data_IF_467385551213
#
_entry.id   IF_467385551213
#
_cell.length_a   1.000
_cell.length_b   1.000
_cell.length_c   1.000
_cell.angle_alpha   90.00
_cell.angle_beta   90.00
_cell.angle_gamma   90.00
#
_symmetry.space_group_name_H-M   'P 1'
#
loop_
_entity.id
_entity.type
_entity.pdbx_description
1 polymer ?
#
# COMPACT_ATOMS: atom_id res chain seq x y z
N UNK A 1 -24.57 -19.23 -17.36
CA UNK A 1 -24.02 -17.43 -17.57
C UNK A 1 -23.53 -17.03 -16.15
N UNK A 2 -22.37 -17.17 -15.71
CA UNK A 2 -21.99 -16.92 -14.59
C UNK A 2 -20.79 -15.65 -14.36
N UNK A 3 -21.29 -15.11 -13.94
CA UNK A 3 -20.68 -13.63 -12.96
C UNK A 3 -18.76 -14.05 -13.70
N UNK A 4 -18.63 -13.10 -14.46
CA UNK A 4 -17.15 -11.99 -14.42
C UNK A 4 -17.62 -10.92 -14.80
N UNK A 5 -17.80 -10.40 -14.05
CA UNK A 5 -17.75 -8.63 -13.52
C UNK A 5 -17.68 -8.32 -12.17
N UNK A 6 -16.75 -8.84 -11.47
CA UNK A 6 -16.49 -7.87 -10.70
C UNK A 6 -15.18 -7.15 -10.24
N UNK A 7 -15.17 -6.33 -11.27
CA UNK A 7 -14.12 -5.03 -11.34
C UNK A 7 -15.52 -3.71 -11.03
N UNK A 8 -15.99 -2.95 -10.54
CA UNK A 8 -16.67 -2.54 -10.17
C UNK A 8 -16.70 -1.17 -11.02
N UNK A 9 -17.10 -0.51 -12.01
CA UNK A 9 -16.74 0.56 -12.84
C UNK A 9 -16.88 1.90 -11.91
N UNK A 10 -17.59 1.59 -10.63
CA UNK A 10 -17.82 2.53 -9.63
C UNK A 10 -16.27 2.58 -9.18
N UNK A 11 -15.84 2.15 -9.21
CA UNK A 11 -14.27 2.45 -8.11
C UNK A 11 -13.04 2.79 -9.13
N UNK A 12 -13.31 3.06 -10.58
CA UNK A 12 -12.05 3.63 -11.21
C UNK A 12 -12.73 4.93 -11.26
N UNK A 13 -13.74 5.51 -10.98
CA UNK A 13 -14.05 6.87 -11.24
C UNK A 13 -13.82 7.70 -9.88
N UNK A 14 -14.45 7.08 -8.60
CA UNK A 14 -13.54 7.70 -7.17
C UNK A 14 -11.99 7.37 -7.32
N UNK A 15 -11.80 6.63 -7.94
CA UNK A 15 -9.89 6.59 -7.91
C UNK A 15 -9.11 7.61 -8.94
N UNK A 16 -9.98 7.84 -10.06
CA UNK A 16 -9.38 8.85 -11.04
C UNK A 16 -9.82 10.28 -10.20
N UNK A 17 -10.69 10.33 -9.72
CA UNK A 17 -11.52 11.76 -8.67
C UNK A 17 -9.82 11.80 -7.16
N UNK A 18 -10.18 10.66 -7.04
CA UNK A 18 -8.75 10.44 -5.78
C UNK A 18 -7.39 10.86 -7.03
N UNK A 19 -7.18 10.42 -7.82
CA UNK A 19 -6.33 10.63 -8.52
C UNK A 19 -5.57 12.09 -8.85
N UNK A 20 -6.60 12.73 -9.52
CA UNK A 20 -6.74 14.79 -9.31
C UNK A 20 -6.60 14.94 -7.84
N UNK A 21 -6.88 14.50 -7.09
CA UNK A 21 -6.65 15.04 -5.50
C UNK A 21 -5.14 14.70 -4.97
N UNK A 22 -4.63 13.64 -5.01
CA UNK A 22 -3.91 13.24 -5.12
C UNK A 22 -2.66 13.63 -5.98
N UNK A 23 -2.64 14.10 -7.22
CA UNK A 23 -1.45 15.06 -7.83
C UNK A 23 -1.12 15.99 -6.90
N UNK A 24 -2.30 16.86 -6.74
CA UNK A 24 -2.45 18.72 -5.85
C UNK A 24 -1.49 17.72 -4.57
N UNK A 25 -1.67 17.12 -3.80
CA UNK A 25 -1.38 16.74 -2.59
C UNK A 25 0.25 16.11 -2.77
N UNK A 26 0.40 15.35 -3.52
CA UNK A 26 1.87 14.70 -3.85
C UNK A 26 2.87 16.39 -4.99
N UNK A 27 2.16 16.71 -5.36
CA UNK A 27 3.07 18.30 -5.72
C UNK A 27 3.54 19.15 -4.09
N UNK A 28 2.35 19.28 -3.66
CA UNK A 28 2.51 19.72 -1.97
C UNK A 28 3.35 19.01 -1.15
N UNK A 29 3.44 17.96 -0.72
CA UNK A 29 4.14 17.01 -0.49
C UNK A 29 5.70 16.73 -1.33
N UNK A 30 5.87 16.28 -2.07
CA UNK A 30 7.38 16.98 -3.06
C UNK A 30 7.59 17.91 -2.79
N UNK A 31 6.97 19.24 -2.70
CA UNK A 31 7.37 20.64 -2.17
C UNK A 31 7.94 20.59 -1.01
N UNK A 32 7.05 20.03 0.26
CA UNK A 32 7.48 19.86 1.50
C UNK A 32 8.54 19.32 1.64
N UNK A 33 8.26 17.84 1.37
CA UNK A 33 9.46 17.01 1.28
C UNK A 33 11.01 17.51 0.84
N UNK A 34 11.08 18.28 -0.22
CA UNK A 34 12.51 19.26 -0.92
C UNK A 34 12.87 20.36 0.04
N UNK A 35 12.00 21.15 0.47
CA UNK A 35 12.86 21.51 1.39
C UNK A 35 13.42 21.21 2.37
N UNK A 36 15.07 21.00 2.44
CA UNK A 36 15.65 21.28 3.46
C UNK A 36 15.42 22.02 4.65
N UNK A 37 15.23 22.30 5.74
CA UNK A 37 15.22 23.21 6.93
C UNK A 37 16.62 24.55 6.20
N UNK A 38 16.47 25.55 5.94
CA UNK A 38 17.44 26.35 5.61
C UNK A 38 18.72 26.20 6.87
N UNK A 39 18.36 25.38 8.35
CA UNK A 39 19.50 25.20 8.68
C UNK A 39 19.36 23.44 9.64
N UNK A 40 20.32 22.72 9.33
CA UNK A 40 20.37 21.54 9.51
C UNK A 40 20.75 21.34 11.18
N UNK A 41 20.36 21.44 11.61
CA UNK A 41 20.97 21.10 13.31
C UNK A 41 20.18 20.00 14.01
N UNK A 42 20.68 19.46 15.04
CA UNK A 42 20.18 18.32 15.66
C UNK A 42 18.77 18.96 16.29
N UNK A 43 18.49 19.91 16.83
CA UNK A 43 17.46 20.29 17.05
C UNK A 43 16.53 20.36 15.87
N UNK A 44 16.43 20.56 14.65
CA UNK A 44 15.53 20.55 13.88
C UNK A 44 15.49 19.02 13.20
N UNK A 45 16.19 18.52 13.56
CA UNK A 45 16.51 16.39 13.35
C UNK A 45 15.26 16.67 14.22
N UNK A 46 15.25 16.81 15.47
CA UNK A 46 14.26 16.15 16.42
C UNK A 46 13.15 16.46 16.03
N UNK A 47 12.79 17.67 15.57
CA UNK A 47 11.49 18.00 15.10
C UNK A 47 11.23 17.58 13.70
N UNK A 48 11.47 16.75 12.95
CA UNK A 48 11.42 16.13 11.77
C UNK A 48 10.56 14.95 11.51
N UNK A 49 10.36 14.37 13.07
CA UNK A 49 9.16 13.31 13.28
C UNK A 49 7.31 13.40 12.99
N UNK A 50 7.38 14.82 13.31
CA UNK A 50 6.30 15.57 13.51
C UNK A 50 5.17 15.59 12.63
N UNK A 51 5.96 15.73 11.11
CA UNK A 51 5.73 15.78 9.88
C UNK A 51 5.46 14.57 8.69
N UNK A 52 6.65 13.83 9.31
CA UNK A 52 7.33 12.47 8.30
C UNK A 52 6.56 11.20 9.27
N UNK A 53 6.19 10.31 8.38
CA UNK A 53 5.89 9.05 8.91
C UNK A 53 7.23 7.91 9.61
N UNK A 54 8.27 9.18 9.73
CA UNK A 54 9.52 8.23 10.23
C UNK A 54 9.42 7.14 11.28
N UNK A 55 9.02 7.53 12.41
CA UNK A 55 8.33 6.61 13.55
C UNK A 55 7.33 5.95 13.68
N UNK A 56 6.35 5.75 12.30
CA UNK A 56 5.25 5.08 12.14
C UNK A 56 5.38 3.64 11.51
N UNK A 57 4.65 2.76 11.78
CA UNK A 57 4.39 1.67 10.95
C UNK A 57 4.88 1.81 9.80
N UNK A 58 4.49 2.89 8.57
CA UNK A 58 4.54 3.10 7.79
C UNK A 58 6.21 3.91 6.91
N UNK A 59 7.32 3.79 7.96
CA UNK A 59 8.40 4.37 7.81
C UNK A 59 8.97 3.48 6.75
N UNK A 60 8.52 2.38 6.55
CA UNK A 60 9.41 1.80 5.52
C UNK A 60 8.85 2.13 4.45
N UNK A 61 7.98 2.47 3.79
CA UNK A 61 7.33 2.64 2.37
C UNK A 61 7.28 3.97 2.44
N UNK A 62 7.49 4.64 3.64
CA UNK A 62 8.16 6.32 3.48
C UNK A 62 9.44 6.48 2.32
N UNK A 63 10.16 5.66 3.17
CA UNK A 63 11.81 5.14 2.76
C UNK A 63 11.84 5.05 1.67
N UNK A 64 11.20 4.11 0.99
CA UNK A 64 11.44 3.42 -0.13
C UNK A 64 10.68 4.53 -1.09
N UNK A 65 9.61 5.09 -1.22
CA UNK A 65 9.32 6.15 -2.21
C UNK A 65 10.62 7.54 -1.93
N UNK A 66 10.84 7.53 -1.08
CA UNK A 66 12.02 8.46 -0.87
C UNK A 66 12.87 8.18 -1.92
N UNK A 67 13.65 6.81 -1.72
CA UNK A 67 14.61 6.49 -2.51
C UNK A 67 14.34 6.37 -3.58
N UNK A 68 13.34 6.25 -4.18
CA UNK A 68 13.04 5.84 -5.79
C UNK A 68 12.93 7.53 -5.79
N UNK A 69 12.43 8.57 -5.48
CA UNK A 69 12.15 9.60 -5.59
C UNK A 69 13.91 10.56 -5.99
N UNK A 70 14.63 10.33 -4.89
CA UNK A 70 16.04 10.79 -4.73
C UNK A 70 16.83 10.28 -5.97
N UNK A 71 16.20 8.86 -6.60
CA UNK A 71 17.46 8.59 -8.03
C UNK A 71 16.68 9.24 -9.04
N UNK A 72 15.62 9.37 -9.54
CA UNK A 72 14.91 9.82 -10.16
C UNK A 72 14.72 11.78 -10.42
N UNK A 73 14.92 12.41 -9.40
CA UNK A 73 14.42 13.74 -9.25
C UNK A 73 12.98 13.97 -8.99
N UNK A 74 12.45 15.14 -8.76
CA UNK A 74 10.89 15.27 -8.40
C UNK A 74 10.47 15.44 -9.42
N UNK A 75 10.75 15.88 -10.51
CA UNK A 75 9.96 16.06 -12.26
C UNK A 75 9.63 14.67 -12.60
N UNK A 76 10.06 13.92 -12.35
CA UNK A 76 9.99 12.32 -12.82
C UNK A 76 9.33 11.74 -12.08
N UNK A 77 9.68 11.76 -10.48
CA UNK A 77 9.09 11.28 -9.79
C UNK A 77 8.04 10.83 -9.72
N UNK A 78 7.14 11.67 -9.94
CA UNK A 78 5.37 11.78 -10.33
C UNK A 78 4.91 10.39 -11.21
N UNK A 79 5.47 10.23 -12.00
CA UNK A 79 5.15 8.63 -13.00
C UNK A 79 5.92 7.89 -12.85
N UNK A 80 7.16 8.02 -12.80
CA UNK A 80 8.04 6.51 -12.11
C UNK A 80 8.13 6.21 -10.68
N UNK A 81 7.88 7.01 -9.77
CA UNK A 81 7.57 6.52 -8.45
C UNK A 81 6.19 6.37 -7.96
N UNK A 82 5.06 6.27 -8.22
CA UNK A 82 3.37 6.33 -7.99
C UNK A 82 2.91 5.19 -7.72
N UNK A 83 3.90 3.69 -7.66
CA UNK A 83 3.49 2.67 -7.37
C UNK A 83 3.85 2.43 -5.65
N UNK A 84 5.04 3.04 -5.24
CA UNK A 84 5.75 3.18 -3.95
C UNK A 84 5.03 4.10 -3.25
N UNK A 85 4.40 5.50 -4.00
CA UNK A 85 3.64 6.59 -3.42
C UNK A 85 2.53 5.99 -2.96
N UNK A 86 1.54 4.77 -3.98
CA UNK A 86 0.41 4.13 -3.90
C UNK A 86 0.37 3.43 -2.38
N UNK A 87 1.70 2.39 -1.98
CA UNK A 87 1.67 1.68 -1.41
C UNK A 87 1.72 2.67 0.32
N UNK A 88 2.28 3.91 0.18
CA UNK A 88 2.48 4.79 1.25
C UNK A 88 1.15 4.63 1.57
N UNK A 89 0.36 5.73 0.62
CA UNK A 89 -0.82 6.59 1.20
C UNK A 89 -1.62 5.36 1.48
N UNK A 90 -1.71 4.33 0.76
CA UNK A 90 -2.41 3.09 1.51
C UNK A 90 -2.25 2.71 2.90
N UNK A 91 -0.78 2.59 3.01
CA UNK A 91 -0.83 2.59 4.43
C UNK A 91 -1.10 3.90 5.64
N UNK A 92 -0.69 4.85 4.85
CA UNK A 92 -1.40 5.87 6.15
C UNK A 92 -2.40 6.43 6.36
N UNK A 93 -3.73 5.44 4.98
CA UNK A 93 -5.11 5.90 5.28
C UNK A 93 -5.70 5.13 5.46
N UNK A 94 -5.38 3.66 5.30
CA UNK A 94 -5.69 2.49 4.74
C UNK A 94 -7.43 2.38 4.56
N UNK A 95 -7.68 2.98 3.08
CA UNK A 95 -8.55 3.10 2.49
C UNK A 95 -9.00 1.50 1.93
N UNK A 96 -7.98 0.72 0.63
CA UNK A 96 -8.35 -0.22 0.43
C UNK A 96 -8.39 -1.31 1.52
N UNK A 97 -7.63 -1.51 2.59
CA UNK A 97 -8.02 -2.15 3.47
C UNK A 97 -9.30 -2.18 3.80
N UNK A 98 -9.92 -0.96 4.68
CA UNK A 98 -11.04 -1.21 4.73
C UNK A 98 -12.32 -1.22 3.83
N UNK A 99 -11.90 -0.60 2.70
CA UNK A 99 -13.07 -1.13 1.64
C UNK A 99 -13.78 -2.97 1.20
N UNK A 100 -12.33 -3.38 1.30
CA UNK A 100 -11.81 -5.26 1.14
C UNK A 100 -12.83 -6.17 2.53
N UNK A 101 -12.12 -5.59 3.48
CA UNK A 101 -13.04 -6.00 4.82
C UNK A 101 -14.85 -5.72 4.80
N UNK A 102 -14.98 -4.28 3.91
CA UNK A 102 -16.57 -3.86 4.04
C UNK A 102 -16.66 -4.83 2.98
N UNK A 103 -16.22 -5.30 1.63
CA UNK A 103 -16.89 -6.61 0.78
C UNK A 103 -17.18 -7.78 1.37
N UNK A 104 -15.59 -8.17 2.07
CA UNK A 104 -15.43 -9.67 2.90
C UNK A 104 -17.04 -9.88 3.81
N UNK A 105 -17.41 -8.75 4.54
CA UNK A 105 -18.27 -8.66 5.49
C UNK A 105 -20.35 -8.33 4.53
N UNK A 106 -20.25 -7.96 3.76
CA UNK A 106 -21.06 -7.85 2.65
C UNK A 106 -21.43 -9.11 2.39
N UNK A 107 -20.50 -9.61 1.54
CA UNK A 107 -20.37 -10.99 1.00
C UNK A 107 -20.74 -12.20 1.89
N UNK A 108 -20.70 -11.87 3.21
CA UNK A 108 -20.63 -12.82 4.42
C UNK A 108 -22.23 -12.68 5.11
N UNK A 109 -22.78 -11.26 4.89
CA UNK A 109 -24.12 -11.76 5.12
C UNK A 109 -24.64 -11.81 4.34
N UNK A 110 -24.57 -11.78 3.03
CA UNK A 110 -25.77 -11.99 1.72
C UNK A 110 -25.51 -13.52 2.36
N UNK A 111 -24.71 -14.37 2.07
CA UNK A 111 -24.07 -16.05 2.43
C UNK A 111 -24.43 -16.38 3.52
N UNK A 112 -25.22 -15.70 4.62
CA UNK A 112 -26.02 -16.07 6.31
C UNK A 112 -25.12 -16.71 6.76
N UNK A 113 -23.35 -16.67 6.93
CA UNK A 113 -22.91 -17.70 7.33
C UNK A 113 -22.78 -17.28 8.70
N UNK A 114 -22.72 -17.98 10.11
CA UNK A 114 -22.56 -18.41 10.99
C UNK A 114 -21.05 -17.56 11.43
N UNK A 115 -21.17 -16.52 12.74
CA UNK A 115 -19.86 -16.41 13.65
C UNK A 115 -18.95 -17.08 13.52
N UNK A 116 -17.56 -17.33 13.05
CA UNK A 116 -16.25 -17.49 13.72
C UNK A 116 -15.50 -17.56 14.55
N UNK A 117 -15.33 -18.09 15.36
CA UNK A 117 -13.87 -17.54 16.48
C UNK A 117 -13.41 -17.33 15.68
N UNK A 118 -12.41 -16.19 16.32
CA UNK A 118 -10.55 -15.74 15.82
C UNK A 118 -9.80 -17.11 16.15
N UNK A 119 -9.13 -18.15 15.00
CA UNK A 119 -8.36 -19.00 15.40
C UNK A 119 -7.32 -18.97 15.83
N UNK A 120 -6.79 -19.89 17.07
CA UNK A 120 -5.46 -19.31 18.24
C UNK A 120 -4.46 -19.11 17.57
N UNK A 121 -3.41 -18.79 18.21
CA UNK A 121 -2.27 -17.43 17.52
C UNK A 121 -1.30 -18.74 16.66
N UNK A 122 -1.01 -20.28 17.05
CA UNK A 122 -0.37 -21.03 16.52
C UNK A 122 -1.16 -21.87 15.62
N UNK A 123 -2.56 -21.30 15.07
CA UNK A 123 -3.14 -21.70 13.93
C UNK A 123 -2.61 -21.15 12.68
N UNK A 124 -1.66 -20.94 12.11
CA UNK A 124 -0.75 -20.69 11.02
C UNK A 124 0.22 -21.62 10.84
N UNK A 125 -0.23 -22.77 9.64
CA UNK A 125 0.50 -23.67 9.57
C UNK A 125 1.36 -23.02 8.24
N UNK A 126 2.79 -22.46 8.03
CA UNK A 126 3.20 -22.06 6.83
C UNK A 126 3.21 -23.23 6.00
N UNK A 127 3.01 -24.67 6.26
CA UNK A 127 3.08 -25.77 5.36
C UNK A 127 1.33 -25.83 4.14
N UNK A 128 0.45 -25.20 4.95
CA UNK A 128 -0.58 -25.38 4.47
C UNK A 128 -0.90 -24.28 3.16
N UNK A 129 0.15 -23.11 3.24
CA UNK A 129 0.20 -22.11 2.27
C UNK A 129 1.32 -21.94 1.09
N UNK A 130 2.35 -22.43 1.76
CA UNK A 130 3.33 -22.99 0.84
C UNK A 130 2.50 -23.14 -0.74
N UNK A 131 3.34 -22.76 -2.12
CA UNK A 131 2.81 -22.70 -3.39
C UNK A 131 2.49 -24.27 -3.25
N UNK A 132 2.00 -24.97 -3.41
CA UNK A 132 1.94 -26.97 -3.52
C UNK A 132 2.69 -26.92 -4.47
N UNK A 133 4.16 -27.24 -4.26
CA UNK A 133 4.80 -27.63 -4.77
C UNK A 133 5.67 -27.15 -6.27
N UNK A 134 6.39 -26.50 -6.58
CA UNK A 134 7.44 -26.19 -7.96
C UNK A 134 7.12 -27.61 -8.58
N UNK A 135 6.85 -27.66 -9.80
CA UNK A 135 7.23 -29.17 -10.46
C UNK A 135 8.17 -29.26 -9.96
N UNK A 136 8.84 -30.69 -9.61
CA UNK A 136 9.80 -31.13 -9.43
C UNK A 136 10.11 -31.12 -11.08
N UNK A 137 11.33 -30.32 -11.51
CA UNK A 137 11.95 -30.48 -12.99
C UNK A 137 12.82 -32.16 -13.02
N UNK A 138 11.84 -32.82 -12.78
CA UNK A 138 12.39 -34.32 -13.36
C UNK A 138 13.50 -34.22 -14.44
N UNK A 139 14.69 -34.12 -13.81
CA UNK A 139 16.16 -34.01 -15.07
C UNK A 139 15.54 -35.17 -15.78
N UNK A 140 15.55 -34.82 -17.28
CA UNK A 140 15.75 -36.03 -18.21
C UNK A 140 16.88 -36.72 -18.52
N UNK A 141 16.58 -37.63 -17.59
CA UNK A 141 17.65 -38.69 -18.00
C UNK A 141 18.38 -38.91 -19.12
N UNK A 142 19.36 -38.26 -19.25
CA UNK A 142 20.58 -38.43 -21.13
C UNK A 142 20.66 -40.49 -20.80
#
# INVERSE_FOLDING_TARGET
MGQTAYWNERNESVFQNLFEELESELQIFLKKMSVPPIFDTPFTRITEHWLSHQHSECAFLEKDFNRCAATIGVQRAQKECMREYQDFYECATKMKQQERHWIMQAVRKEKGLPYKPAPPPDSWNFSQYAPHTAPKITAAKT
#
